data_IF_333180378859
#
_entry.id   IF_333180378859
#
_cell.length_a   1.000
_cell.length_b   1.000
_cell.length_c   1.000
_cell.angle_alpha   90.00
_cell.angle_beta   90.00
_cell.angle_gamma   90.00
#
_symmetry.space_group_name_H-M   'P 1'
#
loop_
_entity.id
_entity.type
_entity.pdbx_description
1 polymer ?
#
# COMPACT_ATOMS: atom_id res chain seq x y z
N UNK A 1 10.23 15.28 -14.19
CA UNK A 1 9.96 13.85 -14.01
C UNK A 1 8.62 13.77 -13.43
N UNK A 2 7.54 12.91 -13.82
CA UNK A 2 6.15 12.34 -13.83
C UNK A 2 5.88 12.12 -12.70
N UNK A 3 5.99 13.16 -11.75
CA UNK A 3 5.38 12.39 -10.13
C UNK A 3 4.28 11.26 -9.38
N UNK A 4 3.46 11.16 -10.75
CA UNK A 4 2.17 10.39 -10.82
C UNK A 4 2.75 9.28 -11.72
N UNK A 5 3.73 8.96 -12.38
CA UNK A 5 3.89 7.68 -13.32
C UNK A 5 5.17 6.94 -11.83
N UNK A 6 5.81 8.22 -11.18
CA UNK A 6 6.17 7.57 -10.01
C UNK A 6 5.61 6.72 -8.85
N UNK A 7 4.50 7.42 -8.78
CA UNK A 7 3.84 6.98 -7.45
C UNK A 7 2.96 5.57 -8.00
N UNK A 8 2.45 5.67 -9.22
CA UNK A 8 1.93 4.25 -9.73
C UNK A 8 2.79 2.97 -9.66
N UNK A 9 4.24 3.28 -10.13
CA UNK A 9 5.11 2.36 -10.03
C UNK A 9 5.41 2.06 -8.52
N UNK A 10 5.30 3.19 -7.14
CA UNK A 10 5.78 2.58 -6.13
C UNK A 10 4.35 2.41 -5.21
N UNK A 11 3.60 2.05 -5.56
CA UNK A 11 2.06 1.82 -5.22
C UNK A 11 2.01 0.23 -6.13
N UNK A 12 2.22 -0.48 -6.87
CA UNK A 12 2.44 -1.53 -7.96
C UNK A 12 3.73 -2.61 -7.15
N UNK A 13 4.44 -1.65 -6.84
CA UNK A 13 6.03 -2.44 -6.21
C UNK A 13 5.48 -2.37 -4.63
N UNK A 14 4.81 -2.03 -4.05
CA UNK A 14 4.49 -1.73 -2.46
C UNK A 14 3.38 -2.81 -2.45
N UNK A 15 2.14 -3.08 -3.42
CA UNK A 15 1.26 -4.41 -3.95
C UNK A 15 2.20 -5.62 -3.79
N UNK A 16 2.55 -5.54 -4.58
CA UNK A 16 3.54 -6.87 -4.97
C UNK A 16 4.50 -7.47 -3.64
N UNK A 17 4.89 -6.53 -2.94
CA UNK A 17 5.59 -6.77 -2.26
C UNK A 17 4.69 -7.68 -0.75
N UNK A 18 3.87 -6.72 -0.50
CA UNK A 18 2.72 -7.38 0.40
C UNK A 18 2.04 -8.35 0.31
N UNK A 19 1.70 -8.50 -1.01
CA UNK A 19 1.31 -9.78 -1.29
C UNK A 19 2.47 -10.83 -1.09
N UNK A 20 3.58 -10.53 -2.04
CA UNK A 20 4.68 -11.75 -1.83
C UNK A 20 4.83 -12.25 -0.27
N UNK A 21 4.55 -11.07 0.90
CA UNK A 21 4.91 -11.33 2.03
C UNK A 21 3.66 -12.16 3.27
N UNK A 22 2.62 -11.82 2.48
CA UNK A 22 1.38 -12.50 2.79
C UNK A 22 1.15 -14.05 2.45
N UNK A 23 1.88 -14.45 1.04
CA UNK A 23 1.91 -15.90 1.02
C UNK A 23 3.15 -16.82 1.74
N UNK A 24 3.91 -15.91 2.36
CA UNK A 24 5.32 -16.66 2.90
C UNK A 24 5.27 -16.84 4.02
N UNK A 25 3.98 -16.09 5.42
CA UNK A 25 3.77 -15.77 6.42
C UNK A 25 3.47 -17.31 6.65
N UNK A 26 3.95 -17.17 8.41
CA UNK A 26 4.09 -18.77 8.97
C UNK A 26 2.68 -18.94 9.72
N UNK A 27 1.66 -20.00 9.08
CA UNK A 27 0.39 -20.30 9.21
C UNK A 27 0.34 -21.27 10.80
N UNK A 28 1.49 -22.18 10.92
CA UNK A 28 1.76 -23.23 11.89
C UNK A 28 0.91 -22.47 13.66
N UNK A 29 1.24 -21.40 13.49
CA UNK A 29 1.13 -20.99 15.37
C UNK A 29 -0.07 -19.68 15.18
N UNK A 30 -0.82 -19.37 16.12
CA UNK A 30 -2.31 -19.12 16.27
C UNK A 30 -1.94 -17.41 16.24
N UNK A 31 -0.71 -16.94 16.47
CA UNK A 31 -0.09 -15.47 16.65
C UNK A 31 0.54 -15.36 14.96
N UNK A 32 1.09 -16.19 14.28
CA UNK A 32 1.38 -15.76 13.08
C UNK A 32 0.05 -16.14 12.09
N UNK A 33 -1.03 -16.71 12.20
CA UNK A 33 -2.28 -16.72 11.63
C UNK A 33 -2.94 -16.00 11.80
N UNK A 34 -3.13 -15.29 12.83
CA UNK A 34 -3.80 -13.99 13.37
C UNK A 34 -3.32 -12.90 12.61
N UNK A 35 -1.66 -12.69 12.46
CA UNK A 35 -1.13 -11.39 11.88
C UNK A 35 -1.22 -11.65 10.45
N UNK A 36 -1.32 -12.88 9.92
CA UNK A 36 -1.24 -13.15 8.78
C UNK A 36 -2.77 -12.72 7.62
N UNK A 37 -3.97 -13.22 8.43
CA UNK A 37 -5.07 -12.41 8.68
C UNK A 37 -5.51 -10.89 8.77
N UNK A 38 -4.77 -10.32 9.83
CA UNK A 38 -4.70 -8.68 9.63
C UNK A 38 -3.74 -8.15 8.43
N UNK A 39 -2.91 -8.69 8.32
CA UNK A 39 -1.92 -8.20 7.15
C UNK A 39 -2.62 -8.16 5.76
N UNK A 40 -3.28 -9.37 5.53
CA UNK A 40 -4.26 -10.02 3.86
C UNK A 40 -5.54 -9.27 4.34
N UNK A 41 -6.09 -8.62 5.64
CA UNK A 41 -7.20 -7.25 5.23
C UNK A 41 -6.55 -6.34 5.06
N UNK A 42 -5.29 -5.86 5.80
CA UNK A 42 -4.97 -4.24 5.80
C UNK A 42 -4.20 -4.24 3.76
N UNK A 43 -4.08 -5.50 3.60
CA UNK A 43 -3.55 -5.41 1.78
C UNK A 43 -5.15 -5.06 1.11
N UNK A 44 -5.90 -6.07 1.55
CA UNK A 44 -7.07 -5.43 0.71
C UNK A 44 -7.77 -4.00 0.94
N UNK A 45 -7.74 -3.43 1.86
CA UNK A 45 -8.36 -2.40 2.15
C UNK A 45 -7.55 -1.30 1.36
N UNK A 46 -6.26 -1.51 1.45
CA UNK A 46 -5.10 -0.91 0.41
C UNK A 46 -5.41 -0.92 -0.94
N UNK A 47 -5.31 -2.01 -1.56
CA UNK A 47 -5.66 -2.06 -2.91
C UNK A 47 -7.44 -1.41 -2.96
N UNK A 48 -8.32 -1.55 -2.38
CA UNK A 48 -9.36 -0.71 -2.69
C UNK A 48 -9.49 0.26 -2.19
N UNK A 49 -8.48 1.16 -1.64
CA UNK A 49 -8.25 2.30 -1.52
C UNK A 49 -7.42 2.91 -2.73
N UNK A 50 -6.77 2.34 -3.42
CA UNK A 50 -5.92 2.87 -4.39
C UNK A 50 -6.59 2.85 -5.96
N UNK A 51 -7.53 1.16 -5.53
CA UNK A 51 -8.54 1.44 -7.02
C UNK A 51 -9.89 2.89 -6.93
N UNK A 52 -9.99 3.31 -5.86
CA UNK A 52 -10.94 4.04 -5.56
C UNK A 52 -10.26 5.26 -5.63
N UNK A 53 -8.83 5.57 -5.40
CA UNK A 53 -7.96 6.43 -5.70
C UNK A 53 -8.15 7.15 -6.90
N UNK A 54 -7.45 5.76 -7.87
CA UNK A 54 -7.45 6.17 -9.12
C UNK A 54 -8.58 6.00 -9.91
N UNK A 55 -9.86 5.75 -9.43
CA UNK A 55 -11.41 5.49 -10.10
C UNK A 55 -12.11 6.77 -9.69
N UNK A 56 -13.62 6.82 -9.81
CA UNK A 56 -14.14 8.11 -9.23
C UNK A 56 -14.41 8.16 -7.86
N UNK A 57 -14.31 9.17 -7.29
CA UNK A 57 -14.36 8.70 -5.84
C UNK A 57 -15.44 9.01 -5.96
N UNK A 58 -16.02 8.11 -4.78
CA UNK A 58 -17.27 8.85 -3.71
C UNK A 58 -17.83 10.19 -3.12
N UNK A 59 -18.63 10.91 -3.17
CA UNK A 59 -18.40 12.16 -2.89
C UNK A 59 -18.18 12.30 -1.73
N UNK A 60 -17.75 13.46 -1.12
CA UNK A 60 -17.22 13.55 -0.11
C UNK A 60 -16.14 12.88 1.11
N UNK A 61 -15.50 11.49 0.47
CA UNK A 61 -14.00 10.97 0.80
C UNK A 61 -13.10 11.73 -0.13
N UNK A 62 -11.86 11.97 1.07
CA UNK A 62 -10.41 12.24 0.33
C UNK A 62 -10.40 10.24 -0.01
N UNK A 63 -10.49 10.10 -0.89
CA UNK A 63 -9.95 8.59 -1.33
C UNK A 63 -7.94 8.90 -1.02
N UNK A 64 -7.54 9.36 -1.08
CA UNK A 64 -5.61 10.01 -1.07
C UNK A 64 -5.86 9.17 0.71
N UNK A 65 -6.21 10.07 1.94
CA UNK A 65 -6.75 9.60 3.15
C UNK A 65 -6.87 8.30 3.32
N UNK A 66 -7.37 7.66 2.47
CA UNK A 66 -8.14 6.20 3.11
C UNK A 66 -6.94 5.29 2.33
N UNK A 67 -5.84 5.54 1.43
CA UNK A 67 -4.58 5.13 0.92
C UNK A 67 -3.53 5.56 1.61
N UNK A 68 -3.54 6.63 2.35
CA UNK A 68 -2.57 6.81 3.35
C UNK A 68 -2.67 6.05 4.35
N UNK A 69 -4.05 6.13 5.64
CA UNK A 69 -3.70 5.39 6.37
C UNK A 69 -3.89 3.69 5.99
N UNK A 70 -4.23 3.17 4.90
CA UNK A 70 -4.66 1.63 4.86
C UNK A 70 -2.88 1.08 4.32
N UNK A 71 -2.27 2.19 3.42
CA UNK A 71 -0.53 2.00 3.35
C UNK A 71 0.44 1.97 5.18
N UNK A 72 -0.44 3.05 6.12
CA UNK A 72 0.48 2.71 7.14
C UNK A 72 0.07 1.77 8.07
N UNK A 73 -1.25 1.37 8.03
CA UNK A 73 -1.30 -0.22 8.44
C UNK A 73 -0.69 -1.45 8.19
N UNK A 74 -0.56 -1.73 6.67
CA UNK A 74 0.38 -2.48 6.13
C UNK A 74 1.73 -2.52 6.87
N UNK A 75 2.19 -1.00 6.61
CA UNK A 75 3.59 -0.82 7.33
C UNK A 75 3.82 -1.12 9.01
N UNK A 76 2.72 -0.92 9.92
CA UNK A 76 2.51 -1.27 11.40
C UNK A 76 2.65 -2.99 11.56
N UNK A 77 2.02 -3.86 10.55
CA UNK A 77 1.53 -5.16 10.72
C UNK A 77 3.21 -5.85 10.00
N UNK A 78 3.69 -5.33 9.17
CA UNK A 78 4.87 -5.73 8.76
C UNK A 78 6.27 -5.71 9.48
N UNK A 79 6.06 -4.20 10.54
CA UNK A 79 7.34 -4.18 11.54
C UNK A 79 6.86 -4.95 12.76
N UNK A 80 5.45 -5.15 12.93
CA UNK A 80 5.06 -6.43 14.27
C UNK A 80 5.79 -7.81 14.03
N UNK A 81 5.63 -8.16 12.34
CA UNK A 81 5.97 -9.16 12.02
C UNK A 81 7.66 -9.34 12.06
N UNK A 82 7.96 -8.28 12.20
CA UNK A 82 9.69 -8.37 11.75
C UNK A 82 10.30 -8.32 13.30
N UNK A 83 9.60 -7.44 14.45
CA UNK A 83 9.57 -7.40 15.87
C UNK A 83 9.58 -9.09 15.95
N UNK A 84 8.56 -9.59 16.06
CA UNK A 84 8.47 -11.69 16.72
C UNK A 84 9.36 -12.13 15.69
N UNK A 85 10.15 -11.55 14.63
CA UNK A 85 10.93 -12.35 14.34
C UNK A 85 10.54 -13.63 13.14
N UNK A 86 9.27 -13.82 13.11
CA UNK A 86 8.37 -14.61 12.39
C UNK A 86 9.09 -14.40 10.37
N UNK A 87 9.80 -13.12 10.58
CA UNK A 87 10.20 -13.06 8.39
C UNK A 87 11.74 -12.56 8.97
N UNK A 88 12.21 -12.61 7.98
CA UNK A 88 13.56 -13.04 7.52
C UNK A 88 14.21 -11.22 7.66
N UNK A 89 15.11 -10.74 8.34
CA UNK A 89 15.43 -8.90 8.21
C UNK A 89 15.18 -7.95 6.91
N UNK A 90 16.45 -8.98 6.16
CA UNK A 90 16.27 -7.96 4.76
C UNK A 90 15.30 -7.59 3.89
N UNK A 91 14.49 -8.56 3.89
CA UNK A 91 13.34 -7.97 2.76
C UNK A 91 12.04 -7.56 3.37
N UNK A 92 11.97 -7.79 4.92
CA UNK A 92 11.29 -6.81 5.70
C UNK A 92 11.88 -5.10 5.86
N UNK A 93 12.86 -5.01 5.97
CA UNK A 93 13.86 -3.63 6.40
C UNK A 93 13.09 -2.84 4.53
N UNK A 94 13.78 -3.47 3.65
CA UNK A 94 13.36 -2.65 2.46
C UNK A 94 11.76 -2.83 1.88
N UNK A 95 11.05 -3.38 2.40
CA UNK A 95 9.62 -2.95 1.94
C UNK A 95 9.35 -2.21 2.79
N UNK A 96 9.59 -1.98 4.27
CA UNK A 96 9.63 -0.83 5.51
C UNK A 96 9.88 0.12 4.87
N UNK A 97 11.19 0.25 4.21
CA UNK A 97 11.65 1.32 3.65
C UNK A 97 10.81 1.89 2.18
N UNK A 98 10.91 1.22 1.68
CA UNK A 98 9.68 1.89 0.33
C UNK A 98 8.43 1.81 0.72
N UNK A 99 7.69 1.40 1.52
CA UNK A 99 6.39 1.48 1.57
C UNK A 99 6.63 3.00 2.69
N UNK A 100 7.34 3.11 3.19
CA UNK A 100 7.11 4.49 4.04
C UNK A 100 7.43 5.58 2.93
N UNK A 101 8.71 5.61 2.29
CA UNK A 101 8.91 6.63 1.10
C UNK A 101 7.57 6.50 0.27
N UNK A 102 6.69 5.54 0.03
CA UNK A 102 5.50 5.63 -0.79
C UNK A 102 4.54 6.37 0.08
N UNK A 103 4.25 6.08 1.30
CA UNK A 103 3.31 7.03 2.37
C UNK A 103 3.56 8.55 2.42
N UNK A 104 5.34 8.90 2.34
CA UNK A 104 5.12 9.58 2.47
C UNK A 104 4.97 10.47 0.92
N UNK A 105 5.30 10.15 -0.30
CA UNK A 105 4.45 10.81 -1.95
C UNK A 105 3.12 10.75 -1.45
N UNK A 106 2.89 9.35 -1.34
CA UNK A 106 0.78 10.06 -1.20
C UNK A 106 0.25 11.28 -0.26
N UNK A 107 1.36 11.16 1.24
CA UNK A 107 0.53 12.41 1.86
C UNK A 107 1.29 13.82 1.40
N UNK A 108 2.34 13.74 0.18
CA UNK A 108 2.41 15.05 -0.62
C UNK A 108 1.78 15.41 -1.68
N UNK A 109 0.90 13.76 -2.02
CA UNK A 109 0.33 14.26 -3.15
C UNK A 109 -1.30 14.81 -2.94
N UNK A 110 -1.31 14.42 -1.18
CA UNK A 110 -2.92 14.76 -0.64
C UNK A 110 -3.14 16.25 -0.41
N UNK A 111 -1.46 17.17 0.28
CA UNK A 111 -0.71 18.15 0.34
C UNK A 111 -1.01 19.13 -0.70
N UNK A 112 -1.05 18.91 -1.93
CA UNK A 112 -0.79 19.69 -2.83
C UNK A 112 -2.37 19.55 -4.04
N UNK A 113 -3.49 18.69 -3.43
CA UNK A 113 -4.62 18.49 -3.68
C UNK A 113 -4.55 17.88 -5.25
N UNK A 114 -3.57 17.78 -5.99
CA UNK A 114 -3.49 16.89 -7.45
C UNK A 114 -3.48 15.49 -7.53
N UNK A 115 -4.93 15.06 -7.60
CA UNK A 115 -4.86 13.66 -7.90
C UNK A 115 -4.17 13.26 -9.17
N UNK A 116 -2.87 12.27 -9.18
CA UNK A 116 -2.53 12.39 -10.24
C UNK A 116 -3.72 11.68 -11.59
N UNK A 117 -3.71 12.48 -12.57
CA UNK A 117 -4.66 12.83 -13.50
C UNK A 117 -4.45 11.39 -14.35
N UNK A 118 -5.21 10.40 -14.18
CA UNK A 118 -5.41 8.85 -15.41
C UNK A 118 -5.42 10.34 -16.71
N UNK A 119 -4.67 9.72 -17.56
CA UNK A 119 -4.45 10.47 -19.06
C UNK A 119 -6.20 9.42 -19.55
N UNK A 120 -7.22 10.73 -19.60
CA UNK A 120 -7.76 9.97 -20.34
C UNK A 120 -7.72 9.49 -21.41
N UNK A 121 -8.13 8.05 -21.51
CA UNK A 121 -7.23 7.02 -23.19
C UNK A 121 -8.15 8.42 -23.93
N UNK A 122 -7.55 9.00 -24.85
CA UNK A 122 -7.97 10.11 -26.33
C UNK A 122 -8.55 9.27 -27.16
N UNK A 123 -9.75 9.67 -27.86
CA UNK A 123 -10.65 9.22 -27.87
C UNK A 123 -9.61 9.14 -29.94
N UNK A 124 -10.21 8.38 -30.73
CA UNK A 124 -9.35 7.59 -31.85
C UNK A 124 -10.10 7.31 -32.80
N UNK A 125 -11.04 8.07 -33.37
CA UNK A 125 -12.07 7.65 -34.25
C UNK A 125 -13.24 7.05 -34.22
#
# INVERSE_FOLDING_TARGET
>A
MNDILDLQRAAERFNARVKDLVEVLPRDDLAGQALSIELESAHRRFTASWDAANGTPPAGASPWRQVEQSTHDCLHLIELLWRTQMLHPPRVLQILAHGRAFADAVARSHRTGRAPARRRGGGGR
#
